data_IF_227334333628
#
_entry.id   IF_227334333628
#
_cell.length_a   1.000
_cell.length_b   1.000
_cell.length_c   1.000
_cell.angle_alpha   90.00
_cell.angle_beta   90.00
_cell.angle_gamma   90.00
#
_symmetry.space_group_name_H-M   'P 1'
#
loop_
_entity.id
_entity.type
_entity.pdbx_description
1 polymer ?
#
# COMPACT_ATOMS: atom_id res chain seq x y z
N UNK A 1 8.74 -4.08 -18.70
CA UNK A 1 6.97 -4.15 -18.70
C UNK A 1 7.05 -4.13 -17.21
N UNK A 2 6.40 -3.06 -16.30
CA UNK A 2 6.03 -3.51 -14.92
C UNK A 2 4.92 -4.30 -14.53
N UNK A 3 5.33 -5.91 -13.88
CA UNK A 3 4.98 -6.95 -13.46
C UNK A 3 3.82 -7.25 -12.91
N UNK A 4 4.09 -5.67 -11.74
CA UNK A 4 2.93 -6.00 -10.88
C UNK A 4 2.01 -4.23 -11.59
N UNK A 5 0.90 -4.34 -10.73
CA UNK A 5 0.21 -2.55 -10.89
C UNK A 5 0.90 -1.97 -9.69
N UNK A 6 1.14 -0.39 -9.97
CA UNK A 6 1.84 0.20 -9.14
C UNK A 6 0.96 1.50 -9.24
N UNK A 7 0.68 1.80 -7.87
CA UNK A 7 0.34 3.07 -7.44
C UNK A 7 1.65 3.86 -8.08
N UNK A 8 1.06 5.25 -8.02
CA UNK A 8 2.10 6.80 -7.56
C UNK A 8 2.73 6.78 -6.17
N UNK A 9 3.85 6.91 -6.35
CA UNK A 9 4.83 6.99 -5.26
C UNK A 9 4.26 8.25 -4.55
N UNK A 10 4.33 8.04 -3.14
CA UNK A 10 4.13 9.35 -2.21
C UNK A 10 4.95 10.23 -1.80
N UNK A 11 6.42 9.66 -2.68
CA UNK A 11 7.97 10.22 -2.43
C UNK A 11 8.32 11.05 -4.07
N UNK A 12 7.14 11.01 -5.37
CA UNK A 12 7.30 11.27 -6.00
C UNK A 12 7.06 13.18 -6.24
N UNK A 13 7.75 13.87 -6.34
CA UNK A 13 7.64 15.20 -6.26
C UNK A 13 6.96 15.63 -7.49
N UNK A 14 5.90 16.39 -7.48
CA UNK A 14 5.33 16.70 -8.74
C UNK A 14 6.24 18.51 -8.96
N UNK A 15 5.93 18.98 -9.98
CA UNK A 15 6.07 20.39 -11.04
C UNK A 15 6.22 21.45 -9.69
N UNK A 16 4.54 20.75 -8.75
CA UNK A 16 3.76 21.56 -7.67
C UNK A 16 3.01 20.54 -7.09
N UNK A 17 2.45 20.69 -5.35
CA UNK A 17 2.29 20.91 -4.30
C UNK A 17 3.54 19.75 -3.96
N UNK A 18 3.50 20.47 -2.27
CA UNK A 18 3.69 18.80 -1.32
C UNK A 18 4.15 18.15 -1.89
N UNK A 19 4.82 17.02 -1.46
CA UNK A 19 4.56 15.24 -1.35
C UNK A 19 3.51 14.92 -0.99
N UNK A 20 2.64 13.73 -1.52
CA UNK A 20 1.46 13.46 -0.43
C UNK A 20 2.48 13.04 0.68
N UNK A 21 3.47 12.25 1.32
CA UNK A 21 3.87 12.17 1.82
C UNK A 21 4.09 13.84 3.39
N UNK A 22 4.27 14.62 3.07
CA UNK A 22 4.56 15.95 3.69
C UNK A 22 3.28 16.07 4.37
N UNK A 23 1.77 15.52 4.07
CA UNK A 23 1.01 15.51 4.79
C UNK A 23 0.82 14.50 5.92
N UNK A 24 1.23 13.44 6.33
CA UNK A 24 1.35 12.65 6.79
C UNK A 24 2.30 13.28 7.89
N UNK A 25 1.17 13.10 9.19
CA UNK A 25 2.84 13.25 10.24
C UNK A 25 3.72 12.25 10.58
N UNK A 26 4.51 12.73 11.14
CA UNK A 26 5.97 11.87 11.67
C UNK A 26 5.54 10.95 12.59
N UNK A 27 4.48 11.11 13.20
CA UNK A 27 3.92 9.94 14.04
C UNK A 27 2.33 9.23 13.83
N UNK A 28 2.52 9.30 12.53
CA UNK A 28 0.87 8.64 11.76
C UNK A 28 1.54 7.06 12.09
N UNK A 29 0.49 6.06 12.37
CA UNK A 29 0.77 4.58 12.93
C UNK A 29 1.20 3.73 11.03
N UNK A 30 0.55 4.80 10.22
CA UNK A 30 0.85 4.66 8.89
C UNK A 30 2.73 4.20 8.86
N UNK A 31 2.84 4.89 9.43
CA UNK A 31 4.53 4.78 9.17
C UNK A 31 5.00 3.81 9.88
N UNK A 32 4.27 3.24 10.85
CA UNK A 32 5.36 1.94 11.44
C UNK A 32 4.25 0.87 10.33
N UNK A 33 3.50 1.29 9.62
CA UNK A 33 2.88 -0.23 8.70
C UNK A 33 3.55 -0.54 7.65
N UNK A 34 4.22 0.55 7.01
CA UNK A 34 5.06 0.55 5.92
C UNK A 34 6.66 0.21 6.53
N UNK A 35 6.91 0.29 6.98
CA UNK A 35 8.04 -0.24 7.83
C UNK A 35 8.06 -2.03 7.95
N UNK A 36 7.12 -1.71 8.87
CA UNK A 36 6.84 -3.11 9.43
C UNK A 36 6.73 -4.24 7.86
N UNK A 37 5.77 -3.91 6.95
CA UNK A 37 5.85 -4.78 5.76
C UNK A 37 7.12 -4.77 5.12
N UNK A 38 7.74 -3.87 4.80
CA UNK A 38 8.41 -3.36 4.04
C UNK A 38 9.94 -4.93 4.78
N UNK A 39 9.99 -4.95 5.65
CA UNK A 39 11.02 -5.77 6.32
C UNK A 39 10.51 -7.03 6.20
N UNK A 40 9.21 -7.42 5.82
CA UNK A 40 9.08 -8.85 5.72
C UNK A 40 9.44 -9.38 4.83
N UNK A 41 9.78 -10.51 4.51
CA UNK A 41 9.94 -11.49 3.46
C UNK A 41 8.93 -12.36 3.25
N UNK A 42 7.96 -11.75 2.24
CA UNK A 42 6.37 -12.60 1.98
C UNK A 42 6.64 -13.74 1.06
N UNK A 43 7.77 -13.83 0.37
CA UNK A 43 8.18 -15.11 -0.41
C UNK A 43 8.15 -16.29 1.21
N UNK A 44 8.91 -16.22 1.83
CA UNK A 44 9.32 -17.10 2.80
C UNK A 44 8.45 -17.33 3.78
N UNK A 45 7.41 -16.69 4.27
CA UNK A 45 6.40 -16.11 4.39
C UNK A 45 4.80 -17.24 4.12
N UNK A 46 4.95 -17.70 2.89
CA UNK A 46 4.03 -18.24 2.22
C UNK A 46 3.29 -17.39 1.00
N UNK A 47 3.30 -16.32 1.31
CA UNK A 47 2.21 -15.52 0.42
C UNK A 47 2.10 -15.97 -0.89
N UNK A 48 1.27 -16.29 -1.73
CA UNK A 48 0.68 -16.52 -2.78
C UNK A 48 0.66 -15.21 -3.33
N UNK A 49 1.39 -15.19 -4.93
CA UNK A 49 1.56 -14.29 -5.89
C UNK A 49 2.18 -12.79 -5.41
N UNK A 50 3.52 -13.31 -4.59
CA UNK A 50 4.61 -12.65 -4.79
C UNK A 50 5.82 -12.56 -5.87
N UNK A 51 5.62 -14.03 -6.69
CA UNK A 51 6.02 -13.82 -7.95
C UNK A 51 4.80 -13.83 -9.14
N UNK A 52 5.01 -12.95 -9.84
CA UNK A 52 3.86 -12.45 -10.51
C UNK A 52 3.79 -13.29 -12.16
N UNK A 53 2.69 -13.43 -12.45
CA UNK A 53 2.16 -14.33 -13.47
C UNK A 53 2.79 -13.92 -14.26
N UNK A 54 3.49 -14.71 -15.84
CA UNK A 54 4.24 -14.61 -16.78
C UNK A 54 2.91 -14.17 -17.74
N UNK A 55 1.59 -14.18 -17.73
CA UNK A 55 0.71 -13.86 -18.76
C UNK A 55 -0.85 -13.18 -18.29
N UNK A 56 -1.26 -12.20 -18.47
CA UNK A 56 -2.71 -11.75 -17.82
C UNK A 56 -2.70 -10.35 -17.51
N UNK A 57 -3.38 -9.94 -16.65
CA UNK A 57 -3.34 -9.11 -16.67
C UNK A 57 -2.11 -8.40 -14.94
N UNK A 58 -1.56 -7.91 -15.30
CA UNK A 58 -1.06 -7.90 -13.33
C UNK A 58 -1.53 -7.67 -12.54
N UNK A 59 -1.23 -8.48 -11.21
CA UNK A 59 -1.75 -8.35 -9.88
C UNK A 59 -1.26 -7.13 -9.71
N UNK A 60 -1.71 -6.95 -8.20
CA UNK A 60 -1.39 -6.08 -6.84
C UNK A 60 -0.10 -6.99 -6.43
N UNK A 61 1.06 -6.29 -5.87
CA UNK A 61 1.74 -6.70 -4.42
C UNK A 61 1.22 -7.32 -3.63
N UNK A 62 1.42 -8.43 -3.05
CA UNK A 62 0.88 -8.61 -1.68
C UNK A 62 1.19 -7.63 -0.44
N UNK A 63 2.50 -7.21 -0.65
CA UNK A 63 2.78 -6.10 0.62
C UNK A 63 1.56 -4.84 0.45
N UNK A 64 0.78 -4.39 -0.71
CA UNK A 64 0.11 -3.22 -0.85
C UNK A 64 -1.31 -4.00 -0.32
N UNK A 65 -1.64 -5.25 -0.28
CA UNK A 65 -3.09 -5.55 -0.14
C UNK A 65 -3.01 -5.93 1.63
N UNK A 66 -1.09 -6.21 2.11
CA UNK A 66 -1.11 -6.70 3.81
C UNK A 66 -1.20 -5.34 4.15
N UNK A 67 -0.68 -4.21 4.06
CA UNK A 67 -0.62 -2.90 4.16
C UNK A 67 -2.52 -2.22 4.65
N UNK A 68 -2.75 -2.32 3.39
CA UNK A 68 -4.32 -2.10 3.25
C UNK A 68 -5.11 -2.75 4.51
N UNK A 69 -4.73 -4.18 4.61
CA UNK A 69 -5.39 -5.24 5.49
C UNK A 69 -5.24 -4.45 7.22
N UNK A 70 -4.28 -4.49 7.51
CA UNK A 70 -3.52 -3.72 8.77
C UNK A 70 -4.17 -2.43 9.22
N UNK A 71 -3.96 -1.33 8.10
CA UNK A 71 -4.29 -0.41 7.87
C UNK A 71 -5.99 -0.37 8.41
N UNK A 72 -6.61 -1.33 7.90
CA UNK A 72 -8.51 -1.27 7.96
C UNK A 72 -8.49 -2.01 9.26
N UNK A 73 -7.40 -2.74 9.87
CA UNK A 73 -7.72 -3.14 11.21
C UNK A 73 -7.46 -2.45 12.49
N UNK A 74 -6.32 -1.56 12.22
CA UNK A 74 -5.93 -0.35 13.19
C UNK A 74 -7.06 1.12 13.07
N UNK A 75 -7.56 1.19 11.92
CA UNK A 75 -8.89 1.94 12.08
C UNK A 75 -10.10 1.47 12.38
N UNK A 76 -10.48 0.22 12.72
CA UNK A 76 -11.88 -0.92 12.91
C UNK A 76 -12.57 -0.64 11.36
N UNK A 77 -12.38 -0.32 10.41
CA UNK A 77 -12.65 -0.84 9.00
C UNK A 77 -12.94 -2.39 8.46
N UNK A 78 -14.01 -2.62 9.19
CA UNK A 78 -14.42 -4.05 8.41
C UNK A 78 -14.61 -4.47 7.23
N UNK A 79 -14.86 -3.38 6.72
CA UNK A 79 -15.67 -3.97 5.62
C UNK A 79 -14.35 -3.31 4.60
N UNK A 80 -14.48 -4.30 3.67
CA UNK A 80 -13.68 -3.98 2.46
C UNK A 80 -13.92 -2.66 1.41
N UNK A 81 -15.12 -2.45 0.96
CA UNK A 81 -15.88 -1.37 0.27
C UNK A 81 -15.86 -0.26 1.03
N UNK A 82 -15.85 -0.25 2.62
CA UNK A 82 -15.08 1.42 3.22
C UNK A 82 -14.03 1.22 3.13
N UNK A 83 -12.82 0.49 3.59
CA UNK A 83 -11.33 0.38 2.77
C UNK A 83 -11.19 0.72 1.31
N UNK A 84 -12.23 0.51 0.24
CA UNK A 84 -11.88 0.60 -0.71
C UNK A 84 -11.62 2.40 -1.10
N UNK A 85 -12.69 2.46 -0.63
CA UNK A 85 -13.02 4.27 -0.32
C UNK A 85 -12.21 5.16 0.58
N UNK A 86 -11.53 4.21 1.33
CA UNK A 86 -10.51 5.28 2.06
C UNK A 86 -9.03 5.32 0.88
N UNK A 87 -8.71 3.90 0.69
CA UNK A 87 -7.95 4.04 -0.47
C UNK A 87 -8.11 5.31 -1.78
N UNK A 88 -9.61 6.13 -2.07
CA UNK A 88 -9.30 7.11 -2.60
C UNK A 88 -9.40 8.34 -2.21
N UNK A 89 -9.19 8.65 -0.68
CA UNK A 89 -9.64 9.66 -0.45
C UNK A 89 -8.76 10.08 0.71
N UNK A 90 -8.18 8.97 1.45
CA UNK A 90 -7.13 9.35 2.35
C UNK A 90 -5.64 9.41 1.93
N UNK A 91 -4.62 9.87 2.08
CA UNK A 91 -3.30 10.44 1.58
C UNK A 91 -2.86 9.40 2.47
N UNK A 92 -3.14 8.90 3.49
CA UNK A 92 -2.41 8.04 4.17
C UNK A 92 -2.52 6.78 3.78
N UNK A 93 -3.36 6.43 2.10
CA UNK A 93 -3.57 5.24 1.94
C UNK A 93 -3.11 5.30 -0.19
N UNK A 94 -2.83 6.57 -0.43
CA UNK A 94 -2.66 7.14 -1.00
C UNK A 94 -0.88 6.83 -1.98
#
# INVERSE_FOLDING_TARGET
MKRFVQGDSRTQSFLRPEAFDDYVTDTNPVRVIDVFVDELDLHKLGFEGVEPALTGRPSYHPEVMLKIYIYGYLNRIQSSRRLEREAHRNVELM
#
